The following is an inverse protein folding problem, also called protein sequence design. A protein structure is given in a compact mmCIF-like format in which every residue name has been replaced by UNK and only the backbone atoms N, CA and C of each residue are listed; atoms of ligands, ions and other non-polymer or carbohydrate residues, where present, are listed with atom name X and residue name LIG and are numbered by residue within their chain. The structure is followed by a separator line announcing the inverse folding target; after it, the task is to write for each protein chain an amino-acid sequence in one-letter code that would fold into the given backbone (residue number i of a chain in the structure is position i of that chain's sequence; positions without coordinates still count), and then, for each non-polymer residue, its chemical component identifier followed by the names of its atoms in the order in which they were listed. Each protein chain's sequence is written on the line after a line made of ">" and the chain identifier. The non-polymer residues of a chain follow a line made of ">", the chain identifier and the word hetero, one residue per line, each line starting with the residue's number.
data_IF_593549305932
#
_entry.id   IF_593549305932
#
_cell.length_a   1.000
_cell.length_b   1.000
_cell.length_c   1.000
_cell.angle_alpha   90.00
_cell.angle_beta   90.00
_cell.angle_gamma   90.00
#
_symmetry.space_group_name_H-M   'P 1'
#
loop_
_entity.id
_entity.type
_entity.pdbx_description
1 polymer ?
#
# COMPACT_ATOMS: atom_id res chain seq x y z
N UNK A 1 -14.76 10.95 -15.77
CA UNK A 1 -13.87 9.73 -15.87
C UNK A 1 -13.37 9.24 -14.77
N UNK A 2 -13.84 8.08 -14.47
CA UNK A 2 -13.43 7.06 -13.09
C UNK A 2 -12.02 6.89 -13.07
N UNK A 3 -11.42 6.98 -12.19
CA UNK A 3 -9.68 7.06 -12.12
C UNK A 3 -9.37 6.17 -10.96
N UNK A 4 -8.72 4.84 -11.73
CA UNK A 4 -8.27 3.50 -11.16
C UNK A 4 -8.19 3.98 -9.41
N UNK A 5 -7.56 4.92 -9.06
CA UNK A 5 -6.99 5.71 -7.83
C UNK A 5 -7.79 5.44 -7.19
N UNK A 6 -8.87 6.22 -7.22
CA UNK A 6 -10.64 6.66 -6.52
C UNK A 6 -11.42 5.54 -6.12
N UNK A 7 -10.79 4.63 -6.93
CA UNK A 7 -11.56 2.83 -6.97
C UNK A 7 -11.78 2.86 -5.21
N UNK A 8 -12.76 2.10 -4.97
CA UNK A 8 -12.79 1.42 -3.39
C UNK A 8 -11.96 0.43 -3.03
N UNK A 9 -11.28 -0.55 -3.93
CA UNK A 9 -10.56 -1.21 -3.96
C UNK A 9 -9.06 -0.77 -3.82
N UNK A 10 -8.25 0.22 -4.65
CA UNK A 10 -7.90 1.21 -4.27
C UNK A 10 -7.69 1.93 -2.91
N UNK A 11 -8.50 1.94 -3.01
CA UNK A 11 -8.49 3.19 -1.53
C UNK A 11 -8.66 2.20 -0.17
N UNK A 12 -8.91 0.72 -0.15
CA UNK A 12 -8.86 -0.23 0.66
C UNK A 12 -7.11 -0.33 0.91
N UNK A 13 -6.41 -0.70 -0.31
CA UNK A 13 -5.57 -0.74 -0.32
C UNK A 13 -4.39 0.09 0.18
N UNK A 14 -4.45 0.90 0.06
CA UNK A 14 -3.66 2.56 0.73
C UNK A 14 -3.99 2.12 2.03
N UNK A 15 -5.11 2.14 2.62
CA UNK A 15 -5.73 2.31 3.95
C UNK A 15 -4.87 1.12 4.72
N UNK A 16 -4.69 -0.49 4.30
CA UNK A 16 -4.15 -1.52 4.50
C UNK A 16 -2.84 -1.14 4.99
N UNK A 17 -2.26 -0.55 3.48
CA UNK A 17 -0.70 -0.50 3.97
C UNK A 17 -0.09 0.39 5.02
N UNK A 18 -1.23 1.59 4.84
CA UNK A 18 -0.85 2.67 6.06
C UNK A 18 -0.77 1.83 7.04
N UNK A 19 -2.16 1.25 7.76
CA UNK A 19 -2.23 1.08 8.82
C UNK A 19 -0.92 -0.28 9.09
N UNK A 20 -0.67 -0.91 8.09
CA UNK A 20 0.43 -2.00 8.37
C UNK A 20 1.90 -1.29 8.80
N UNK A 21 2.04 -0.31 8.21
CA UNK A 21 2.90 0.48 8.44
C UNK A 21 3.17 0.94 9.75
N UNK A 22 2.11 1.59 10.36
CA UNK A 22 1.93 2.07 11.45
C UNK A 22 1.83 1.37 12.62
N UNK A 23 1.25 0.04 12.65
CA UNK A 23 1.17 -1.31 13.47
C UNK A 23 2.64 -1.48 13.38
N UNK A 24 3.81 -1.28 12.80
CA UNK A 24 4.84 -1.89 12.43
C UNK A 24 6.07 -0.85 13.53
N UNK A 25 5.27 0.51 13.74
CA UNK A 25 5.51 1.57 14.46
C UNK A 25 7.23 2.28 12.91
N UNK A 26 6.51 1.85 11.63
CA UNK A 26 7.41 2.29 10.75
C UNK A 26 6.87 4.03 10.39
N UNK A 27 7.81 5.09 10.16
CA UNK A 27 7.52 6.55 9.93
C UNK A 27 8.08 5.84 8.28
N UNK A 28 7.18 6.88 7.47
CA UNK A 28 7.34 6.76 5.87
C UNK A 28 8.71 6.77 5.48
N UNK A 29 9.56 7.55 6.32
CA UNK A 29 10.93 7.90 5.64
C UNK A 29 11.95 6.17 6.31
N UNK A 30 11.08 5.59 6.97
CA UNK A 30 11.89 4.05 7.59
C UNK A 30 11.56 3.30 6.45
N UNK A 31 10.14 3.33 5.88
CA UNK A 31 10.08 2.47 5.29
C UNK A 31 10.34 2.51 4.07
N UNK A 32 10.84 3.83 3.16
CA UNK A 32 11.50 3.94 2.30
C UNK A 32 12.75 3.91 2.08
N UNK A 33 13.57 3.57 3.39
CA UNK A 33 14.53 3.03 3.59
C UNK A 33 14.40 1.74 2.94
N UNK A 34 13.63 1.06 3.54
CA UNK A 34 14.00 -0.53 3.37
C UNK A 34 13.41 -0.86 2.23
N UNK A 35 12.28 0.01 1.66
CA UNK A 35 12.53 -0.46 0.24
C UNK A 35 13.23 0.23 -0.99
N UNK A 36 14.16 1.01 -0.58
CA UNK A 36 15.45 1.80 -1.21
C UNK A 36 14.82 2.12 -2.20
N UNK A 37 13.41 3.05 -1.64
CA UNK A 37 13.14 4.84 -2.55
C UNK A 37 13.08 5.74 -1.85
N UNK A 38 12.58 6.65 -2.45
CA UNK A 38 12.43 8.12 -2.15
C UNK A 38 11.15 7.92 -0.88
N UNK A 39 11.41 8.89 0.04
CA UNK A 39 9.89 9.35 0.78
C UNK A 39 9.17 9.49 0.37
N UNK A 40 9.17 10.15 -1.04
CA UNK A 40 8.35 10.92 -1.94
C UNK A 40 7.40 10.08 -2.26
N UNK A 41 8.07 8.65 -2.85
CA UNK A 41 7.55 7.40 -3.26
C UNK A 41 6.25 6.92 -2.46
N UNK A 42 7.11 6.19 -0.94
CA UNK A 42 5.53 5.77 0.15
C UNK A 42 4.99 7.39 -0.23
N UNK A 43 5.02 8.27 0.26
CA UNK A 43 3.98 9.43 0.11
C UNK A 43 2.53 8.83 -0.71
N UNK A 44 3.26 9.25 -2.08
CA UNK A 44 2.55 9.24 -3.21
C UNK A 44 1.81 7.58 -3.58
N UNK A 45 2.29 6.85 -3.04
CA UNK A 45 1.18 5.69 -2.68
C UNK A 45 0.11 6.08 -1.63
N UNK A 46 0.65 6.31 -0.54
CA UNK A 46 -0.35 6.17 0.49
C UNK A 46 -1.37 7.58 0.26
N UNK A 47 -1.17 8.35 -0.86
CA UNK A 47 -2.14 9.58 -0.94
C UNK A 47 -2.83 9.16 -2.17
N UNK A 48 -2.51 8.14 -2.83
CA UNK A 48 -3.49 7.68 -4.09
C UNK A 48 -2.54 7.93 -5.49
N UNK A 49 -1.43 8.68 -5.76
CA UNK A 49 -1.23 9.14 -6.47
C UNK A 49 -0.36 8.37 -7.19
N UNK A 50 -0.14 7.40 -6.96
CA UNK A 50 0.55 6.34 -7.49
C UNK A 50 0.30 4.78 -7.27
N UNK A 51 0.05 4.09 -8.37
CA UNK A 51 -0.49 2.48 -8.32
C UNK A 51 0.57 1.78 -7.53
N UNK A 52 0.20 0.50 -7.25
CA UNK A 52 1.10 -0.64 -6.73
C UNK A 52 1.01 -1.76 -7.62
N UNK A 53 1.72 -1.76 -7.96
CA UNK A 53 1.78 -3.11 -8.73
C UNK A 53 1.81 -4.45 -7.97
N UNK A 54 1.59 -5.95 -8.27
CA UNK A 54 1.44 -6.74 -7.36
C UNK A 54 3.39 -7.01 -7.06
N UNK A 55 3.97 -6.75 -7.82
CA UNK A 55 5.67 -6.95 -7.45
C UNK A 55 6.03 -5.90 -5.93
N UNK A 56 6.08 -4.81 -6.18
CA UNK A 56 6.05 -3.99 -5.31
C UNK A 56 4.85 -4.15 -3.99
N UNK A 57 3.63 -4.49 -4.38
CA UNK A 57 2.61 -5.07 -3.10
C UNK A 57 4.02 -5.71 -1.74
N UNK A 58 4.59 -7.06 -2.51
CA UNK A 58 5.56 -8.11 -1.96
C UNK A 58 6.62 -7.32 -2.09
N UNK A 59 6.80 -6.34 -1.98
CA UNK A 59 8.05 -5.23 -1.64
C UNK A 59 7.69 -5.10 -0.47
N UNK A 60 6.90 -4.15 -0.27
CA UNK A 60 5.64 -3.38 0.80
C UNK A 60 5.64 -4.57 1.58
N UNK A 61 5.26 -5.83 1.43
CA UNK A 61 4.99 -7.01 2.75
C UNK A 61 6.10 -7.50 3.22
N UNK A 62 7.35 -7.52 2.41
CA UNK A 62 8.67 -7.93 2.84
C UNK A 62 9.39 -6.68 3.57
N UNK A 63 8.95 -5.68 3.45
CA UNK A 63 9.76 -4.65 4.12
C UNK A 63 9.04 -4.34 5.30
N UNK A 64 7.60 -4.63 5.34
CA UNK A 64 6.88 -4.24 6.79
C UNK A 64 6.84 -5.54 7.16
N UNK A 65 6.27 -6.86 7.15
CA UNK A 65 6.52 -7.89 7.81
C UNK A 65 4.83 -8.38 7.59
N UNK A 66 4.14 -8.25 6.72
CA UNK A 66 2.76 -8.96 6.50
C UNK A 66 2.84 -9.73 5.67
N UNK A 67 1.93 -10.95 5.42
CA UNK A 67 1.53 -11.17 4.07
C UNK A 67 0.67 -10.78 3.02
N UNK A 68 1.15 -10.57 2.06
CA UNK A 68 0.86 -10.06 1.10
C UNK A 68 -0.50 -10.60 0.51
N UNK A 69 -0.62 -11.86 0.66
CA UNK A 69 -2.17 -12.17 0.82
C UNK A 69 -3.31 -12.15 1.52
N UNK A 70 -2.96 -11.00 2.97
CA UNK A 70 -3.93 -10.58 3.77
C UNK A 70 -4.01 -9.01 2.80
N UNK A 71 -3.38 -8.88 2.08
CA UNK A 71 -4.05 -7.55 1.63
C UNK A 71 -4.82 -8.13 0.06
N UNK A 72 -4.61 -8.87 -0.28
CA UNK A 72 -5.67 -9.51 -1.41
C UNK A 72 -6.85 -9.86 -0.90
N UNK A 73 -6.78 -10.68 -0.01
CA UNK A 73 -8.07 -10.77 0.80
C UNK A 73 -9.42 -9.68 0.90
N UNK A 74 -8.04 -8.81 1.68
CA UNK A 74 -9.32 -7.48 2.00
C UNK A 74 -9.95 -6.72 0.64
N UNK A 75 -8.47 -6.92 -0.29
CA UNK A 75 -9.36 -6.31 -1.57
C UNK A 75 -10.57 -7.74 -2.25
N UNK A 76 -10.43 -8.39 -2.07
CA UNK A 76 -11.70 -9.20 -2.77
C UNK A 76 -12.69 -8.86 -1.78
N UNK A 77 -12.85 -8.74 -0.60
CA UNK A 77 -14.41 -8.39 -0.08
C UNK A 77 -14.75 -6.95 -0.18
N UNK A 78 -13.72 -6.26 -0.84
CA UNK A 78 -13.84 -4.67 -0.90
C UNK A 78 -15.23 -4.94 -2.53
N UNK A 79 -16.50 -4.20 -2.09
CA UNK A 79 -16.88 -4.12 -3.18
C UNK A 79 -15.86 -3.22 -4.48
N UNK A 80 -16.27 -3.40 -5.97
CA UNK A 80 -15.74 -2.99 -7.18
C UNK A 80 -15.84 -1.50 -7.08
N UNK A 81 -17.19 -0.64 -6.83
CA UNK A 81 -17.43 0.31 -6.98
C UNK A 81 -18.18 0.57 -5.59
#
# INVERSE_FOLDING_TARGET
>A
MVRTLDSPRHEALRTFLIERRNKAGLRQVDLAKRLRRSQSYVTYVETGQKLVDVVELMEWADAIGFDANEAIKRLSRTPKR
#
